data_IF_544478610761
#
_entry.id   IF_544478610761
#
_cell.length_a   1.000
_cell.length_b   1.000
_cell.length_c   1.000
_cell.angle_alpha   90.00
_cell.angle_beta   90.00
_cell.angle_gamma   90.00
#
_symmetry.space_group_name_H-M   'P 1'
#
loop_
_entity.id
_entity.type
_entity.pdbx_description
1 polymer ?
#
# COMPACT_ATOMS: atom_id res chain seq x y z
N UNK A 1 11.25 -0.06 22.74
CA UNK A 1 11.97 -1.92 22.68
C UNK A 1 11.16 -2.60 22.41
N UNK A 2 10.13 -3.01 22.64
CA UNK A 2 9.11 -4.05 22.65
C UNK A 2 8.74 -3.83 21.49
N UNK A 3 8.34 -3.18 20.54
CA UNK A 3 7.79 -2.86 19.06
C UNK A 3 8.84 -3.55 18.15
N UNK A 4 10.12 -2.86 18.41
CA UNK A 4 11.23 -3.16 17.58
C UNK A 4 12.22 -4.99 17.48
N UNK A 5 11.47 -5.66 19.23
CA UNK A 5 11.99 -6.93 19.17
C UNK A 5 10.83 -7.61 18.39
N UNK A 6 9.47 -7.38 18.77
CA UNK A 6 8.57 -8.52 17.75
C UNK A 6 8.86 -7.97 16.21
N UNK A 7 9.14 -6.59 15.75
CA UNK A 7 9.60 -6.45 14.17
C UNK A 7 10.53 -7.28 13.61
N UNK A 8 11.68 -7.46 14.47
CA UNK A 8 12.82 -8.29 14.51
C UNK A 8 12.39 -9.63 14.39
N UNK A 9 11.99 -9.77 15.14
CA UNK A 9 11.08 -11.84 15.61
C UNK A 9 9.98 -11.99 14.44
N UNK A 10 9.56 -11.02 14.14
CA UNK A 10 8.81 -11.35 12.71
C UNK A 10 9.97 -11.60 11.58
N UNK A 11 10.91 -10.59 11.23
CA UNK A 11 11.48 -11.11 10.35
C UNK A 11 12.27 -12.54 10.52
N UNK A 12 12.50 -12.67 11.47
CA UNK A 12 13.10 -14.26 11.94
C UNK A 12 12.67 -15.16 11.52
N UNK A 13 11.18 -14.91 11.88
CA UNK A 13 10.15 -15.69 11.54
C UNK A 13 9.80 -15.96 9.91
N UNK A 14 10.17 -14.95 8.94
CA UNK A 14 10.00 -14.87 7.71
C UNK A 14 10.98 -16.18 7.18
N UNK A 15 12.37 -16.01 7.88
CA UNK A 15 13.36 -16.74 7.00
C UNK A 15 13.03 -18.24 7.41
N UNK A 16 11.98 -18.56 8.40
CA UNK A 16 11.76 -20.29 7.96
C UNK A 16 11.48 -20.71 7.43
N UNK A 17 10.30 -19.85 6.31
CA UNK A 17 9.18 -20.12 5.35
C UNK A 17 10.11 -19.97 3.85
N UNK A 18 11.13 -20.52 3.09
CA UNK A 18 11.32 -20.05 1.98
C UNK A 18 11.02 -18.88 1.36
N UNK A 19 9.70 -19.23 1.26
CA UNK A 19 8.59 -18.16 0.34
C UNK A 19 8.86 -16.99 1.10
N UNK A 20 8.86 -16.86 2.27
CA UNK A 20 8.76 -15.70 2.93
C UNK A 20 9.89 -14.93 3.17
N UNK A 21 11.09 -15.63 3.05
CA UNK A 21 12.29 -14.64 2.96
C UNK A 21 12.44 -13.78 2.38
N UNK A 22 11.97 -13.37 1.35
CA UNK A 22 12.30 -12.34 -0.10
C UNK A 22 11.39 -11.21 1.23
N UNK A 23 9.93 -11.21 1.55
CA UNK A 23 9.44 -10.13 2.53
C UNK A 23 10.48 -10.01 3.75
N UNK A 24 10.88 -10.40 4.31
CA UNK A 24 11.91 -10.29 5.78
C UNK A 24 12.99 -9.60 4.65
N UNK A 25 13.28 -9.53 3.57
CA UNK A 25 14.97 -8.73 3.02
C UNK A 25 14.07 -7.23 2.69
N UNK A 26 13.06 -7.56 1.99
CA UNK A 26 12.11 -6.48 1.72
C UNK A 26 11.94 -4.99 3.20
N UNK A 27 10.99 -6.06 4.13
CA UNK A 27 10.93 -5.05 4.82
C UNK A 27 12.26 -4.47 6.16
N UNK A 28 13.52 -4.88 6.07
CA UNK A 28 14.35 -4.53 6.32
C UNK A 28 15.32 -3.83 5.18
N UNK A 29 15.00 -3.48 4.00
CA UNK A 29 15.51 -2.60 2.75
C UNK A 29 14.35 -1.07 3.41
N UNK A 30 13.24 -1.82 3.64
CA UNK A 30 12.07 -0.46 3.82
C UNK A 30 12.86 0.59 4.81
N UNK A 31 13.10 -0.36 6.18
CA UNK A 31 13.70 0.07 7.15
C UNK A 31 14.71 0.50 6.89
N UNK A 32 15.52 -0.01 6.53
CA UNK A 32 16.95 0.98 6.35
C UNK A 32 16.71 2.05 5.49
N UNK A 33 16.09 2.34 4.25
CA UNK A 33 15.33 4.02 3.80
C UNK A 33 14.93 4.85 4.71
N UNK A 34 14.02 4.37 5.78
CA UNK A 34 13.28 4.89 6.72
C UNK A 34 14.69 5.59 7.82
N UNK A 35 15.59 4.84 8.18
CA UNK A 35 16.24 5.19 9.17
C UNK A 35 17.64 6.06 8.62
N UNK A 36 17.55 5.56 7.53
CA UNK A 36 19.46 6.56 6.76
C UNK A 36 18.80 7.36 5.66
N UNK A 37 17.96 6.71 4.43
CA UNK A 37 17.50 7.69 3.09
C UNK A 37 17.42 9.24 3.72
N UNK A 38 15.72 8.57 3.87
CA UNK A 38 15.08 9.91 4.22
C UNK A 38 15.55 10.97 5.02
N UNK A 39 15.85 10.68 6.46
CA UNK A 39 16.57 11.78 7.12
C UNK A 39 17.36 12.67 6.75
N UNK A 40 18.42 12.45 5.82
CA UNK A 40 19.43 13.00 4.84
C UNK A 40 19.16 13.73 3.82
N UNK A 41 17.87 12.96 2.85
CA UNK A 41 16.92 13.82 2.07
C UNK A 41 16.08 14.60 2.50
N UNK A 42 15.86 14.48 3.78
CA UNK A 42 14.76 15.43 4.46
C UNK A 42 15.07 17.09 5.16
N UNK A 43 17.03 16.79 5.43
CA UNK A 43 17.54 18.02 6.04
C UNK A 43 16.83 19.35 5.75
N UNK A 44 16.60 19.32 4.37
CA UNK A 44 15.92 21.07 3.68
C UNK A 44 14.70 21.44 4.11
N UNK A 45 13.85 20.38 4.25
CA UNK A 45 12.79 20.55 4.51
C UNK A 45 12.18 21.11 6.04
N UNK A 46 11.25 22.30 6.23
CA UNK A 46 10.44 22.68 7.47
C UNK A 46 9.74 21.88 7.90
N UNK A 47 9.16 20.90 7.35
CA UNK A 47 8.56 19.74 8.36
C UNK A 47 9.16 18.86 8.74
N UNK A 48 10.28 18.76 8.90
CA UNK A 48 10.95 17.84 8.94
C UNK A 48 11.52 18.11 10.05
N UNK A 49 12.09 19.75 10.08
CA UNK A 49 12.87 20.48 11.24
C UNK A 49 12.03 20.52 12.35
N UNK A 50 10.49 19.57 12.34
CA UNK A 50 9.50 20.16 13.68
C UNK A 50 10.39 18.67 14.85
N UNK A 51 9.97 19.00 15.60
CA UNK A 51 10.40 17.98 16.64
C UNK A 51 9.34 16.95 17.19
N UNK A 52 9.14 15.61 16.96
CA UNK A 52 8.07 15.04 17.39
C UNK A 52 7.27 14.15 16.05
N UNK A 53 5.79 14.59 16.15
CA UNK A 53 4.85 13.45 15.62
C UNK A 53 4.56 14.04 13.95
N UNK A 54 5.03 15.14 13.53
CA UNK A 54 4.92 15.87 12.27
C UNK A 54 6.34 15.04 12.03
N UNK A 55 7.45 15.38 11.97
CA UNK A 55 8.62 14.74 11.85
C UNK A 55 8.50 13.06 11.04
N UNK A 56 7.78 12.16 12.62
CA UNK A 56 7.88 11.15 12.15
C UNK A 56 6.82 10.44 10.90
N UNK A 57 5.77 11.10 11.05
CA UNK A 57 4.49 11.40 9.70
C UNK A 57 5.11 11.72 8.36
N UNK A 58 6.16 12.50 8.32
CA UNK A 58 7.12 13.14 7.46
C UNK A 58 7.68 11.46 6.86
N UNK A 59 8.53 11.03 7.47
CA UNK A 59 9.15 9.69 7.40
C UNK A 59 8.80 8.89 7.00
N UNK A 60 7.28 8.35 7.80
CA UNK A 60 6.49 7.67 6.91
C UNK A 60 5.79 7.32 5.81
N UNK A 61 5.23 8.60 5.44
CA UNK A 61 5.03 9.66 4.52
C UNK A 61 5.78 8.98 2.76
N UNK A 62 6.87 9.24 3.60
CA UNK A 62 8.11 9.10 2.71
C UNK A 62 8.36 7.77 1.96
N UNK A 63 8.54 6.89 2.35
CA UNK A 63 8.70 5.55 2.28
C UNK A 63 7.43 4.76 2.41
N UNK A 64 6.24 5.42 2.34
CA UNK A 64 4.87 4.85 1.80
C UNK A 64 4.91 5.50 0.11
N UNK A 65 5.47 6.62 -0.33
CA UNK A 65 5.48 7.19 -1.30
C UNK A 65 6.73 6.21 -2.74
N UNK A 66 7.98 5.95 -1.76
CA UNK A 66 8.59 5.44 -2.22
C UNK A 66 8.06 3.79 -2.81
N UNK A 67 7.32 3.14 -2.05
CA UNK A 67 6.84 1.87 -1.99
C UNK A 67 5.62 2.23 -3.02
N UNK A 68 4.37 2.81 -3.10
CA UNK A 68 3.42 3.29 -4.05
C UNK A 68 4.17 3.30 -4.96
N UNK A 69 5.18 4.03 -5.43
CA UNK A 69 6.04 4.34 -6.85
C UNK A 69 6.21 2.85 -7.40
N UNK A 70 7.02 2.08 -6.23
CA UNK A 70 7.85 1.14 -7.11
C UNK A 70 6.52 -0.63 -7.09
N UNK A 71 5.46 -0.53 -6.52
CA UNK A 71 4.54 -1.33 -6.46
C UNK A 71 4.08 -1.00 -7.47
N UNK A 72 3.97 0.04 -7.56
CA UNK A 72 2.87 0.49 -9.46
C UNK A 72 3.36 -0.02 -10.57
N UNK A 73 4.90 0.61 -10.06
CA UNK A 73 5.82 0.15 -11.32
C UNK A 73 5.83 -1.24 -11.85
N UNK A 74 6.68 -2.03 -10.52
CA UNK A 74 6.79 -3.50 -10.41
C UNK A 74 5.02 -3.83 -11.34
N UNK A 75 4.06 -3.85 -10.73
CA UNK A 75 2.72 -4.20 -11.18
C UNK A 75 2.53 -4.61 -12.18
N UNK A 76 2.51 -2.80 -12.87
CA UNK A 76 2.14 -2.71 -14.34
C UNK A 76 3.66 -3.47 -15.31
N UNK A 77 4.72 -3.55 -14.70
CA UNK A 77 5.90 -4.53 -15.65
C UNK A 77 5.17 -5.78 -15.48
N UNK A 78 5.02 -6.14 -15.23
CA UNK A 78 4.30 -7.74 -14.57
C UNK A 78 3.40 -7.83 -15.59
N UNK A 79 2.25 -7.22 -15.79
CA UNK A 79 0.94 -6.50 -16.59
C UNK A 79 1.42 -6.68 -17.74
N UNK A 80 2.54 -5.82 -18.06
CA UNK A 80 3.11 -5.23 -19.44
C UNK A 80 4.09 -6.23 -20.38
N UNK A 81 4.71 -7.29 -19.45
CA UNK A 81 5.16 -8.43 -19.87
C UNK A 81 4.78 -9.52 -20.24
N UNK A 82 3.52 -9.96 -19.12
CA UNK A 82 2.83 -10.67 -20.02
C UNK A 82 1.39 -10.44 -21.04
N UNK A 83 1.42 -9.44 -20.98
CA UNK A 83 0.46 -8.71 -21.89
C UNK A 83 -0.97 -9.45 -21.80
N UNK A 84 -1.78 -9.78 -23.26
CA UNK A 84 -2.73 -10.48 -22.55
C UNK A 84 -2.89 -11.95 -22.03
N UNK A 85 -1.43 -12.41 -22.48
CA UNK A 85 -1.46 -13.92 -21.54
C UNK A 85 -1.94 -13.70 -20.23
N UNK A 86 -1.80 -12.79 -19.87
CA UNK A 86 -2.25 -12.46 -18.31
C UNK A 86 -3.36 -12.71 -17.68
N UNK A 87 -4.48 -12.48 -18.77
CA UNK A 87 -5.47 -11.85 -18.71
C UNK A 87 -6.52 -13.75 -19.23
N UNK A 88 -5.20 -14.20 -19.82
CA UNK A 88 -5.95 -15.50 -20.53
C UNK A 88 -5.82 -17.12 -19.37
N UNK A 89 -5.14 -16.91 -18.33
CA UNK A 89 -4.63 -17.43 -17.25
C UNK A 89 -5.33 -18.07 -16.37
N UNK A 90 -5.69 -19.34 -15.62
CA UNK A 90 -6.39 -19.33 -13.87
C UNK A 90 -5.71 -18.36 -13.19
N UNK A 91 -6.03 -17.10 -12.75
CA UNK A 91 -6.13 -16.11 -11.88
C UNK A 91 -5.98 -16.71 -10.42
N UNK A 92 -6.74 -17.65 -10.08
CA UNK A 92 -6.80 -18.57 -8.64
C UNK A 92 -5.44 -19.77 -8.76
N UNK A 93 -4.88 -20.23 -9.80
CA UNK A 93 -4.01 -21.35 -9.68
C UNK A 93 -2.81 -20.54 -9.85
N UNK A 94 -2.56 -20.03 -10.86
CA UNK A 94 -1.59 -19.35 -11.99
C UNK A 94 -0.77 -18.44 -10.86
N UNK A 95 0.82 -18.72 -11.21
CA UNK A 95 1.67 -17.56 -10.39
C UNK A 95 2.03 -17.06 -11.85
N UNK A 96 2.07 -16.13 -12.78
CA UNK A 96 2.77 -15.24 -14.00
C UNK A 96 4.67 -15.30 -13.48
N UNK A 97 5.13 -15.50 -14.01
CA UNK A 97 6.72 -14.83 -13.47
C UNK A 97 6.67 -13.08 -12.98
N UNK A 98 7.33 -13.08 -11.86
CA UNK A 98 7.13 -11.60 -10.92
C UNK A 98 6.24 -11.78 -10.46
N UNK A 99 4.78 -12.32 -10.47
CA UNK A 99 4.18 -11.94 -9.68
C UNK A 99 4.18 -12.21 -7.90
N UNK A 100 5.50 -13.33 -7.64
CA UNK A 100 5.17 -13.58 -6.23
C UNK A 100 6.02 -12.42 -6.47
N UNK A 101 7.45 -11.82 -6.93
CA UNK A 101 8.61 -11.06 -6.39
C UNK A 101 7.71 -9.79 -6.13
N UNK A 102 6.73 -9.38 -7.28
CA UNK A 102 6.01 -8.01 -6.71
C UNK A 102 5.27 -8.26 -5.23
N UNK A 103 4.12 -9.01 -4.80
CA UNK A 103 3.81 -9.61 -3.48
C UNK A 103 4.92 -9.70 -2.53
N UNK A 104 5.97 -9.38 -2.63
CA UNK A 104 6.81 -9.90 -1.65
C UNK A 104 7.44 -8.62 -1.24
N UNK A 105 7.37 -8.00 -2.27
CA UNK A 105 8.22 -5.86 -2.10
C UNK A 105 7.06 -5.74 -1.24
N UNK A 106 6.25 -5.90 -1.50
CA UNK A 106 4.65 -5.08 -1.25
C UNK A 106 4.48 -5.57 -0.07
N UNK A 107 4.52 -7.04 0.55
CA UNK A 107 4.26 -7.98 1.70
C UNK A 107 5.51 -6.90 2.52
N UNK A 108 6.83 -7.15 2.29
CA UNK A 108 7.70 -6.90 3.36
C UNK A 108 7.64 -5.05 3.84
N UNK A 109 7.27 -4.27 2.69
CA UNK A 109 6.44 -3.09 3.08
C UNK A 109 5.44 -2.65 3.65
N UNK A 110 4.57 -3.91 4.03
CA UNK A 110 3.63 -3.63 4.66
C UNK A 110 3.83 -4.04 6.22
N UNK A 111 4.59 -4.93 6.35
CA UNK A 111 5.26 -5.47 7.38
C UNK A 111 5.85 -4.10 8.20
N UNK A 112 7.16 -3.84 7.60
CA UNK A 112 7.89 -2.71 8.08
C UNK A 112 6.79 -1.26 8.55
N UNK A 113 5.97 -1.31 7.68
CA UNK A 113 5.13 -0.16 7.94
C UNK A 113 4.04 0.04 8.82
N UNK A 114 3.54 -1.56 9.25
CA UNK A 114 3.07 -1.97 10.51
C UNK A 114 3.89 -1.55 11.60
N UNK A 115 5.12 -1.97 11.55
CA UNK A 115 6.02 -2.13 12.71
C UNK A 115 5.86 -0.46 13.36
N UNK A 116 6.43 0.54 11.73
CA UNK A 116 6.69 2.33 12.41
C UNK A 116 5.14 3.08 12.64
N UNK A 117 4.12 2.44 12.38
CA UNK A 117 2.62 2.95 12.56
C UNK A 117 2.38 2.75 13.95
N UNK A 118 2.64 1.47 14.38
CA UNK A 118 2.82 1.04 15.61
C UNK A 118 4.04 1.74 16.91
N UNK A 119 4.75 1.60 16.36
CA UNK A 119 5.67 2.03 17.17
C UNK A 119 5.77 3.84 17.38
N UNK A 120 5.74 4.69 16.70
CA UNK A 120 5.29 6.03 16.54
C UNK A 120 4.22 6.04 16.80
N UNK A 121 2.83 5.53 16.89
CA UNK A 121 1.64 5.93 17.41
C UNK A 121 1.19 6.34 16.26
N UNK A 122 1.21 6.33 15.26
CA UNK A 122 0.76 7.31 13.94
C UNK A 122 -0.44 6.49 13.56
N UNK A 123 -0.87 5.64 14.21
CA UNK A 123 -2.35 5.21 13.52
C UNK A 123 -3.62 5.59 14.32
N UNK A 124 -2.85 6.32 15.34
CA UNK A 124 -4.10 7.41 15.89
C UNK A 124 -5.28 8.61 14.89
N UNK A 125 -4.51 8.93 14.30
CA UNK A 125 -5.34 9.70 13.44
C UNK A 125 -6.31 9.30 12.20
N UNK A 126 -5.38 7.33 11.72
CA UNK A 126 -5.89 6.79 10.93
C UNK A 126 -5.74 5.79 11.21
N UNK A 127 -6.81 5.19 11.84
CA UNK A 127 -6.65 3.24 12.30
C UNK A 127 -7.26 2.61 11.60
N UNK A 128 -8.08 3.16 10.43
CA UNK A 128 -8.52 2.42 9.77
C UNK A 128 -7.07 1.97 8.83
N UNK A 129 -5.94 1.97 8.79
CA UNK A 129 -4.85 1.64 7.86
C UNK A 129 -4.12 0.80 8.75
N UNK A 130 -4.27 1.02 10.12
CA UNK A 130 -4.23 -0.71 10.97
C UNK A 130 -4.46 -1.84 10.00
N UNK A 131 -6.08 -1.25 10.42
CA UNK A 131 -6.89 -2.37 9.69
C UNK A 131 -6.67 -2.87 8.58
N UNK A 132 -6.50 -1.81 7.09
CA UNK A 132 -5.67 -2.27 6.00
C UNK A 132 -4.36 -3.26 5.79
N UNK A 133 -3.37 -2.74 6.75
CA UNK A 133 -2.17 -3.56 6.75
C UNK A 133 -2.28 -4.68 7.35
N UNK A 134 -3.41 -5.24 8.30
CA UNK A 134 -3.41 -6.74 8.92
C UNK A 134 -4.16 -7.53 7.97
N UNK A 135 -5.20 -6.75 7.32
CA UNK A 135 -6.24 -7.79 6.28
C UNK A 135 -5.01 -7.92 4.76
N UNK A 136 -3.93 -6.93 4.54
CA UNK A 136 -3.32 -6.93 2.80
C UNK A 136 -2.33 -7.97 3.66
N UNK A 137 -1.40 -7.96 4.62
CA UNK A 137 -0.64 -8.56 5.28
C UNK A 137 -1.25 -10.02 5.33
N UNK A 138 -2.21 -10.93 5.49
CA UNK A 138 -2.83 -11.93 6.07
C UNK A 138 -2.93 -12.35 4.26
N UNK A 139 -3.52 -11.29 3.87
CA UNK A 139 -4.06 -12.25 2.37
C UNK A 139 -2.69 -12.45 1.28
N UNK A 140 -1.82 -11.41 1.82
CA UNK A 140 -0.45 -11.51 0.43
C UNK A 140 0.64 -12.60 0.97
N UNK A 141 0.19 -12.56 2.24
CA UNK A 141 1.24 -13.82 2.97
C UNK A 141 0.63 -15.31 2.42
N UNK A 142 -0.35 -15.64 2.66
CA UNK A 142 -1.37 -16.85 2.45
C UNK A 142 -0.93 -16.66 0.97
N UNK A 143 -1.59 -15.81 -0.38
CA UNK A 143 -0.93 -16.16 -1.52
C UNK A 143 0.25 -16.69 -1.45
N UNK A 144 1.58 -15.88 -1.39
CA UNK A 144 2.65 -16.10 -1.12
C UNK A 144 3.30 -17.52 -0.84
N UNK A 145 2.76 -17.49 0.48
CA UNK A 145 2.37 -19.37 0.84
C UNK A 145 2.09 -20.44 0.34
N UNK A 146 0.68 -20.30 -0.12
CA UNK A 146 0.18 -21.49 -1.19
C UNK A 146 0.05 -20.86 -2.21
N UNK A 147 0.59 -19.94 -3.14
CA UNK A 147 0.90 -19.73 -4.54
C UNK A 147 -0.91 -19.61 -4.76
N UNK A 148 -2.09 -19.64 -3.51
CA UNK A 148 -2.93 -18.86 -4.83
C UNK A 148 -3.42 -17.63 -4.65
N UNK A 149 -4.12 -17.31 -6.03
CA UNK A 149 -4.50 -15.57 -6.02
C UNK A 149 -3.87 -15.11 -6.15
N UNK A 150 -2.59 -15.07 -6.50
CA UNK A 150 -1.45 -14.03 -6.69
C UNK A 150 -1.83 -13.20 -8.06
N UNK A 151 -2.43 -13.38 -8.85
CA UNK A 151 -3.09 -12.73 -10.24
C UNK A 151 -3.97 -11.78 -9.63
N UNK A 152 -4.79 -11.83 -8.86
CA UNK A 152 -5.75 -10.98 -8.63
C UNK A 152 -4.81 -10.00 -7.68
N UNK A 153 -4.17 -10.19 -6.57
CA UNK A 153 -3.17 -9.42 -5.66
C UNK A 153 -2.35 -8.26 -6.74
N UNK A 154 -1.89 -8.45 -7.46
CA UNK A 154 -0.90 -8.22 -8.72
C UNK A 154 -2.00 -6.88 -9.33
N UNK A 155 -3.17 -7.17 -9.67
CA UNK A 155 -3.73 -6.42 -10.01
C UNK A 155 -4.40 -5.39 -9.03
N UNK A 156 -4.73 -5.79 -7.94
CA UNK A 156 -4.97 -5.31 -6.77
C UNK A 156 -3.87 -4.30 -6.36
N UNK A 157 -2.73 -4.64 -6.16
CA UNK A 157 -1.66 -3.36 -6.40
C UNK A 157 -1.53 -2.13 -7.17
N UNK A 158 -2.14 -2.11 -8.45
CA UNK A 158 -2.86 -1.34 -9.04
C UNK A 158 -3.57 -0.18 -8.37
N UNK A 159 -4.52 -0.57 -7.08
CA UNK A 159 -4.61 0.94 -5.61
C UNK A 159 -3.27 1.76 -5.36
N UNK A 160 -1.99 1.41 -5.17
CA UNK A 160 -1.05 1.97 -5.32
C UNK A 160 -0.93 3.26 -5.91
N UNK A 161 -1.52 3.07 -7.68
CA UNK A 161 -1.35 4.24 -8.48
C UNK A 161 -1.80 5.64 -7.22
N UNK A 162 -3.10 5.00 -6.90
CA UNK A 162 -3.88 6.44 -6.27
C UNK A 162 -2.92 6.75 -5.28
N UNK A 163 -2.22 6.24 -4.60
CA UNK A 163 -1.57 6.20 -3.10
C UNK A 163 -0.33 7.12 -3.21
N UNK A 164 0.26 7.12 -4.53
CA UNK A 164 1.41 8.05 -5.10
C UNK A 164 1.12 9.03 -4.91
N UNK A 165 -0.37 9.38 -5.64
CA UNK A 165 -0.85 10.86 -5.50
C UNK A 165 -1.28 11.36 -3.82
N UNK A 166 -1.81 10.60 -3.25
CA UNK A 166 -2.20 10.82 -2.01
C UNK A 166 -0.99 11.35 -0.73
N UNK A 167 0.16 10.69 -0.86
CA UNK A 167 1.51 10.80 -0.21
C UNK A 167 2.05 11.64 -1.00
N UNK A 168 2.71 12.11 -1.92
CA UNK A 168 3.08 12.93 -2.54
C UNK A 168 2.07 14.38 -2.23
N UNK A 169 0.59 14.22 -2.08
CA UNK A 169 -0.13 15.91 -2.20
C UNK A 169 0.35 15.78 -0.64
N UNK A 170 0.44 14.83 0.69
CA UNK A 170 0.38 14.94 2.10
C UNK A 170 1.61 15.41 2.15
N UNK A 171 2.92 14.94 1.60
CA UNK A 171 4.14 15.68 1.61
C UNK A 171 4.31 17.11 1.15
N UNK A 172 3.43 17.27 -0.04
CA UNK A 172 3.04 18.68 -0.39
C UNK A 172 2.68 19.93 0.48
N UNK A 173 1.73 19.10 1.39
CA UNK A 173 0.71 19.88 2.43
C UNK A 173 1.44 20.05 3.58
N UNK A 174 2.71 19.09 4.34
CA UNK A 174 3.27 19.10 5.53
C UNK A 174 4.83 20.00 4.78
N UNK A 175 5.01 20.14 3.70
CA UNK A 175 6.28 20.91 3.31
C UNK A 175 5.16 22.40 3.05
N UNK A 176 4.14 22.47 3.32
CA UNK A 176 3.73 24.04 3.98
C UNK A 176 2.89 24.17 2.23
N UNK A 177 2.90 23.66 1.08
CA UNK A 177 2.31 24.18 -0.36
C UNK A 177 0.83 23.89 -0.38
N UNK A 178 -0.03 24.99 -0.90
CA UNK A 178 -1.54 25.31 -1.03
C UNK A 178 -1.85 25.01 -1.98
N UNK A 179 -2.92 25.03 -2.27
CA UNK A 179 -4.09 25.24 -3.71
C UNK A 179 -3.44 26.62 -4.69
N UNK A 180 -2.55 27.39 -3.88
CA UNK A 180 -2.11 28.45 -5.48
C UNK A 180 -0.79 27.63 -5.91
N UNK A 181 0.04 26.31 -5.19
CA UNK A 181 1.20 25.66 -6.09
C UNK A 181 0.56 25.00 -7.11
N UNK A 182 0.75 25.00 -8.68
CA UNK A 182 0.79 24.06 -9.84
C UNK A 182 0.53 22.75 -9.41
N UNK A 183 1.73 22.49 -8.76
CA UNK A 183 2.24 20.85 -7.96
C UNK A 183 0.74 20.29 -7.22
N UNK A 184 0.55 21.24 -6.26
CA UNK A 184 -0.35 20.61 -5.69
C UNK A 184 -1.79 20.48 -5.59
N UNK A 185 -1.94 21.21 -7.23
CA UNK A 185 -3.14 21.37 -7.37
C UNK A 185 -3.04 19.94 -9.06
N UNK A 186 -2.02 19.52 -9.08
CA UNK A 186 -2.03 18.29 -9.90
C UNK A 186 -1.55 17.11 -8.92
N UNK A 187 -1.14 17.42 -7.53
CA UNK A 187 -1.31 16.26 -6.43
C UNK A 187 -3.46 15.97 -6.84
N UNK A 188 -4.01 16.73 -6.46
CA UNK A 188 -5.29 16.47 -6.33
C UNK A 188 -5.99 16.07 -7.35
N UNK A 189 -5.53 16.44 -8.63
CA UNK A 189 -6.08 15.99 -9.75
C UNK A 189 -5.94 14.38 -10.29
N UNK A 190 -4.86 14.15 -9.89
CA UNK A 190 -4.12 12.99 -9.77
C UNK A 190 -4.44 11.70 -8.56
N UNK A 191 -4.99 12.29 -7.95
CA UNK A 191 -6.13 11.61 -6.83
C UNK A 191 -7.62 11.27 -6.94
N UNK A 192 -7.81 12.50 -7.79
CA UNK A 192 -9.29 12.38 -8.15
C UNK A 192 -9.78 10.96 -8.99
N UNK A 193 -9.02 11.38 -10.31
CA UNK A 193 -8.62 10.14 -11.73
C UNK A 193 -8.62 9.00 -11.22
N UNK A 194 -7.03 8.53 -10.78
CA UNK A 194 -6.77 7.61 -9.96
C UNK A 194 -7.93 6.64 -9.68
N UNK A 195 -8.68 7.51 -8.28
CA UNK A 195 -8.85 7.03 -7.35
C UNK A 195 -10.85 6.20 -8.06
N UNK A 196 -10.82 6.94 -8.83
CA UNK A 196 -12.23 5.95 -9.67
C UNK A 196 -11.58 4.54 -10.13
N UNK A 197 -10.76 4.96 -10.87
CA UNK A 197 -10.34 3.87 -11.69
C UNK A 197 -9.43 2.45 -10.72
N UNK A 198 -8.99 3.14 -9.65
CA UNK A 198 -8.24 1.50 -8.73
C UNK A 198 -8.86 1.97 -8.04
N UNK A 199 -9.46 2.59 -7.21
CA UNK A 199 -10.03 2.59 -5.70
C UNK A 199 -11.22 2.12 -5.90
N UNK A 200 -12.41 2.36 -6.99
CA UNK A 200 -13.98 2.16 -7.26
C UNK A 200 -13.83 0.69 -8.41
N UNK A 201 -13.79 1.08 -9.58
CA UNK A 201 -13.85 0.23 -10.60
C UNK A 201 -13.03 -0.98 -10.39
N UNK A 202 -11.94 -0.79 -10.53
CA UNK A 202 -10.99 -2.39 -10.13
C UNK A 202 -11.26 -3.07 -9.18
N UNK A 203 -11.65 -2.65 -7.85
CA UNK A 203 -11.74 -3.49 -6.68
C UNK A 203 -13.52 -4.06 -7.08
N UNK A 204 -14.26 -3.60 -7.40
CA UNK A 204 -15.42 -4.10 -8.22
C UNK A 204 -15.34 -5.30 -8.81
N UNK A 205 -14.57 -4.91 -9.77
CA UNK A 205 -14.53 -6.09 -10.40
C UNK A 205 -13.31 -7.46 -10.03
N UNK A 206 -12.32 -6.87 -9.13
CA UNK A 206 -11.93 -8.28 -9.00
C UNK A 206 -12.53 -8.68 -8.05
N UNK A 207 -13.86 -8.16 -6.78
CA UNK A 207 -14.52 -8.84 -6.04
C UNK A 207 -15.40 -9.56 -6.77
N UNK A 208 -15.82 -8.79 -8.35
CA UNK A 208 -16.82 -10.05 -9.20
C UNK A 208 -16.02 -11.22 -9.38
N UNK A 209 -15.04 -11.12 -9.97
CA UNK A 209 -14.07 -12.33 -10.78
C UNK A 209 -13.83 -13.20 -9.47
N UNK A 210 -13.32 -12.85 -8.29
CA UNK A 210 -12.79 -13.38 -7.17
C UNK A 210 -14.50 -14.60 -6.80
N UNK A 211 -15.72 -13.86 -7.21
CA UNK A 211 -17.00 -14.71 -6.72
C UNK A 211 -16.93 -15.39 -7.70
N UNK A 212 -17.13 -15.34 -8.88
CA UNK A 212 -17.30 -16.13 -10.22
C UNK A 212 -16.61 -17.51 -10.03
N UNK A 213 -14.94 -16.86 -9.40
CA UNK A 213 -14.09 -18.24 -9.50
C UNK A 213 -13.78 -19.13 -8.36
N UNK A 214 -14.81 -18.87 -7.39
CA UNK A 214 -15.29 -19.67 -5.96
C UNK A 214 -14.90 -21.13 -5.80
N UNK A 215 -15.49 -21.69 -7.00
CA UNK A 215 -14.91 -23.38 -6.93
C UNK A 215 -14.28 -23.10 -7.68
N UNK A 216 -12.84 -22.50 -8.14
CA UNK A 216 -11.77 -22.96 -8.44
C UNK A 216 -10.91 -22.85 -7.07
N UNK A 217 -11.06 -22.10 -6.20
CA UNK A 217 -10.47 -21.90 -5.07
C UNK A 217 -10.26 -23.79 -4.35
N UNK A 218 -8.76 -24.09 -4.00
CA UNK A 218 -8.61 -25.30 -3.66
C UNK A 218 -8.83 -25.53 -2.32
N UNK A 219 -9.25 -24.55 -1.53
CA UNK A 219 -9.84 -24.28 -0.13
C UNK A 219 -10.52 -23.37 0.33
N UNK A 220 -12.33 -23.45 0.62
CA UNK A 220 -13.37 -22.76 0.96
C UNK A 220 -12.46 -21.47 2.16
N UNK A 221 -11.40 -21.68 3.05
CA UNK A 221 -10.73 -20.46 3.98
C UNK A 221 -9.68 -19.46 2.98
N UNK A 222 -9.43 -20.13 1.50
CA UNK A 222 -8.87 -19.27 0.55
C UNK A 222 -10.03 -18.31 -0.03
N UNK A 223 -10.68 -18.71 -0.46
CA UNK A 223 -12.06 -17.86 -1.25
C UNK A 223 -12.40 -16.56 -0.01
N UNK A 224 -12.76 -17.58 1.40
CA UNK A 224 -13.13 -16.73 2.15
C UNK A 224 -12.28 -15.62 2.36
N UNK A 225 -11.18 -15.81 2.38
CA UNK A 225 -9.95 -14.54 2.78
C UNK A 225 -10.11 -13.69 1.63
N UNK A 226 -9.70 -14.38 0.20
CA UNK A 226 -9.84 -13.29 -1.19
C UNK A 226 -11.31 -12.67 -1.20
N UNK A 227 -12.45 -13.02 -0.95
CA UNK A 227 -13.50 -12.18 -0.72
C UNK A 227 -13.72 -11.56 -0.06
N UNK A 228 -13.60 -11.75 1.53
CA UNK A 228 -13.29 -10.85 2.80
C UNK A 228 -12.53 -9.72 2.91
N UNK A 229 -11.37 -10.49 2.19
CA UNK A 229 -10.16 -8.85 2.23
C UNK A 229 -10.76 -8.13 1.39
N UNK A 230 -11.69 -8.36 -0.15
CA UNK A 230 -11.97 -6.99 -1.34
C UNK A 230 -13.40 -6.42 -0.22
N UNK A 231 -14.58 -7.62 0.61
CA UNK A 231 -15.37 -6.45 1.73
C UNK A 231 -14.62 -5.73 2.31
N UNK A 232 -13.64 -5.78 2.69
CA UNK A 232 -13.37 -5.16 4.27
C UNK A 232 -12.30 -3.82 3.08
N UNK A 233 -11.80 -4.07 2.41
CA UNK A 233 -11.28 -3.14 1.34
C UNK A 233 -12.41 -2.25 0.68
N UNK A 234 -13.11 -2.17 0.16
CA UNK A 234 -14.64 -1.84 -0.18
C UNK A 234 -14.64 -1.03 0.68
N UNK A 235 -14.76 -0.91 2.01
CA UNK A 235 -14.81 -0.37 3.40
C UNK A 235 -14.09 0.73 3.52
N UNK A 236 -12.67 0.64 3.29
CA UNK A 236 -11.40 1.17 3.50
C UNK A 236 -11.72 2.27 2.24
N UNK A 237 -11.80 2.06 1.11
CA UNK A 237 -12.02 2.73 0.37
C UNK A 237 -12.95 4.05 0.41
N UNK A 238 -14.10 3.59 0.90
CA UNK A 238 -15.10 5.01 1.32
C UNK A 238 -14.71 5.39 2.11
N UNK A 239 -13.62 4.41 3.69
CA UNK A 239 -13.29 5.70 4.45
C UNK A 239 -12.23 6.95 3.65
N UNK A 240 -11.25 6.41 2.83
CA UNK A 240 -10.20 6.81 2.45
C UNK A 240 -11.05 8.06 1.19
N UNK A 241 -12.25 7.92 0.56
CA UNK A 241 -12.68 8.78 0.08
C UNK A 241 -13.84 9.74 0.59
N UNK A 242 -14.05 9.51 1.93
CA UNK A 242 -14.57 10.76 2.99
C UNK A 242 -13.30 11.41 3.20
N UNK A 243 -12.19 11.24 3.62
CA UNK A 243 -11.48 11.30 4.14
C UNK A 243 -10.68 12.73 3.17
N UNK A 244 -10.38 12.13 1.60
CA UNK A 244 -10.12 12.96 0.75
C UNK A 244 -10.91 14.31 0.49
N UNK A 245 -12.30 13.66 0.42
CA UNK A 245 -13.03 14.88 0.37
C UNK A 245 -13.52 16.39 1.28
N UNK A 246 -13.03 15.59 2.35
CA UNK A 246 -13.14 16.45 3.71
C UNK A 246 -11.68 17.10 4.12
N UNK A 247 -10.68 16.59 3.46
CA UNK A 247 -9.29 17.52 3.03
C UNK A 247 -9.37 18.10 2.15
N UNK A 248 -9.76 17.89 1.05
CA UNK A 248 -10.30 18.99 -0.63
C UNK A 248 -10.96 20.05 0.32
N UNK A 249 -12.41 20.01 0.50
CA UNK A 249 -12.97 21.25 0.88
C UNK A 249 -12.48 21.51 1.82
N UNK A 250 -11.45 21.80 3.14
CA UNK A 250 -10.30 22.03 3.55
C UNK A 250 -9.59 23.39 2.94
N UNK A 251 -8.90 22.49 1.76
CA UNK A 251 -7.96 23.03 1.19
C UNK A 251 -8.42 24.13 0.08
N UNK A 252 -9.64 24.03 -0.58
CA UNK A 252 -10.29 25.03 -0.82
C UNK A 252 -10.69 26.61 0.07
N UNK A 253 -11.07 26.15 1.21
CA UNK A 253 -11.56 27.22 1.90
C UNK A 253 -10.30 28.11 2.81
N UNK A 254 -9.21 27.74 2.33
CA UNK A 254 -7.61 28.46 2.88
C UNK A 254 -7.87 29.16 1.43
N UNK A 255 -7.57 28.78 0.39
CA UNK A 255 -8.09 29.83 -0.87
C UNK A 255 -8.94 30.67 -1.00
N UNK A 256 -9.86 30.88 -0.14
CA UNK A 256 -10.97 32.05 -0.17
C UNK A 256 -10.59 33.40 1.01
N UNK A 257 -9.44 32.91 2.08
CA UNK A 257 -8.90 33.73 3.14
C UNK A 257 -7.35 34.45 2.29
#
# INVERSE_FOLDING_TARGET
MLALAVFLGAIGATSLVPRLLPVGVSALFFFAVRMGIVPVLSTAVPAFSSDGFDQRLWLNTSVSLLHSLVSSCVSLAVLGYHGRGFFAIDWVLSSPEGAAATLCISTGYFLYDFYDLVAYKLWLKAPGILAHHIMVGACYGAAIVYGVGQCYLVVMLLLELNSVFLHARKLLSMAGFTVAAPVYVWSWQGVWITFVLTRAILPIAVHLAVFVDRARFPHVVQFGMAFGGMSILHVLNVLVCQGCAKAYRKDLLVKLK
#
